data_IF_701250745923
#
_entry.id   IF_701250745923
#
_cell.length_a   1.000
_cell.length_b   1.000
_cell.length_c   1.000
_cell.angle_alpha   90.00
_cell.angle_beta   90.00
_cell.angle_gamma   90.00
#
_symmetry.space_group_name_H-M   'P 1'
#
loop_
_entity.id
_entity.type
_entity.pdbx_description
1 polymer ?
#
# COMPACT_ATOMS: atom_id res chain seq x y z
N UNK A 1 -60.88 -29.06 38.33
CA UNK A 1 -60.12 -29.13 36.94
C UNK A 1 -60.11 -27.50 36.50
N UNK A 2 -59.30 -26.92 37.02
CA UNK A 2 -58.48 -25.48 36.60
C UNK A 2 -57.99 -25.36 35.04
N UNK A 3 -58.88 -24.90 33.84
CA UNK A 3 -57.86 -24.47 32.73
C UNK A 3 -57.00 -23.29 33.31
N UNK A 4 -55.95 -23.82 32.97
CA UNK A 4 -54.96 -22.98 32.74
C UNK A 4 -54.39 -22.46 31.34
N UNK A 5 -55.74 -21.30 30.82
CA UNK A 5 -55.68 -20.61 29.69
C UNK A 5 -53.86 -19.53 29.27
N UNK A 6 -53.00 -20.20 28.90
CA UNK A 6 -52.09 -20.13 28.13
C UNK A 6 -52.24 -18.54 27.08
N UNK A 7 -51.68 -17.78 28.40
CA UNK A 7 -51.90 -16.25 27.27
C UNK A 7 -51.08 -16.56 26.20
N UNK A 8 -51.83 -16.78 25.08
CA UNK A 8 -50.35 -16.23 23.86
C UNK A 8 -49.70 -14.86 24.02
N UNK A 9 -48.59 -14.64 24.45
CA UNK A 9 -47.90 -13.41 24.17
C UNK A 9 -47.71 -13.28 22.65
N UNK A 10 -48.55 -12.12 22.58
CA UNK A 10 -48.79 -11.76 20.94
C UNK A 10 -47.15 -11.18 20.53
N UNK A 11 -46.13 -12.00 20.00
CA UNK A 11 -45.31 -11.78 19.49
C UNK A 11 -45.52 -11.01 18.08
N UNK A 12 -45.34 -9.84 18.18
CA UNK A 12 -45.63 -8.28 17.27
C UNK A 12 -43.96 -8.79 16.67
N UNK A 13 -44.53 -9.66 15.35
CA UNK A 13 -43.42 -9.71 14.44
C UNK A 13 -43.45 -8.31 13.38
N UNK A 14 -42.24 -8.52 13.05
CA UNK A 14 -42.44 -7.22 12.03
C UNK A 14 -43.16 -7.74 10.37
N UNK A 15 -43.92 -6.63 9.78
CA UNK A 15 -44.49 -7.19 8.74
C UNK A 15 -43.28 -7.14 7.34
N UNK A 16 -43.98 -7.47 6.59
CA UNK A 16 -43.48 -8.35 5.27
C UNK A 16 -42.70 -6.51 4.57
N UNK A 17 -43.77 -5.63 4.51
CA UNK A 17 -43.46 -4.31 4.27
C UNK A 17 -42.18 -3.69 4.75
N UNK A 18 -41.97 -3.78 6.04
CA UNK A 18 -41.07 -2.84 6.88
C UNK A 18 -39.99 -3.51 6.22
N UNK A 19 -39.56 -4.84 6.53
CA UNK A 19 -38.80 -5.65 5.86
C UNK A 19 -38.25 -4.90 4.53
N UNK A 20 -38.97 -5.38 3.33
CA UNK A 20 -38.82 -4.82 2.28
C UNK A 20 -38.42 -3.28 2.02
N UNK A 21 -39.13 -2.53 3.03
CA UNK A 21 -38.43 -0.94 2.96
C UNK A 21 -37.06 -0.84 3.38
N UNK A 22 -36.60 -1.57 4.50
CA UNK A 22 -35.58 -1.31 5.03
C UNK A 22 -34.39 -2.06 4.02
N UNK A 23 -35.09 -3.33 3.53
CA UNK A 23 -33.39 -3.87 2.33
C UNK A 23 -33.36 -2.95 1.36
N UNK A 24 -34.42 -2.02 0.89
CA UNK A 24 -34.31 -1.10 -0.30
C UNK A 24 -33.89 0.52 0.26
N UNK A 25 -33.74 0.53 0.92
CA UNK A 25 -32.80 1.44 1.81
C UNK A 25 -30.99 1.22 1.98
N UNK A 26 -30.73 0.25 2.56
CA UNK A 26 -30.00 -0.28 2.49
C UNK A 26 -28.94 -0.92 1.21
N UNK A 27 -29.97 -1.24 0.28
CA UNK A 27 -29.53 -1.51 -1.34
C UNK A 27 -29.14 0.01 -2.09
N UNK A 28 -29.44 1.09 -1.51
CA UNK A 28 -29.30 1.87 -2.13
C UNK A 28 -28.34 2.73 -1.79
N UNK A 29 -27.86 2.72 -0.04
CA UNK A 29 -26.88 2.97 0.54
C UNK A 29 -25.64 2.45 0.11
N UNK A 30 -25.65 1.29 0.33
CA UNK A 30 -24.36 0.35 -0.27
C UNK A 30 -24.12 0.48 -1.88
N UNK A 31 -25.01 0.88 -2.86
CA UNK A 31 -24.51 1.39 -4.36
C UNK A 31 -24.29 2.29 -4.39
N UNK A 32 -23.94 3.45 -3.33
CA UNK A 32 -23.83 4.66 -3.58
C UNK A 32 -21.76 4.37 -2.55
N UNK A 33 -22.02 3.42 -1.12
CA UNK A 33 -20.59 3.40 -0.78
C UNK A 33 -19.44 2.84 -1.33
N UNK A 34 -19.96 1.54 -2.15
CA UNK A 34 -18.82 0.84 -2.65
C UNK A 34 -18.09 1.75 -3.13
N UNK A 35 -18.26 2.05 -4.28
CA UNK A 35 -17.58 2.91 -5.41
C UNK A 35 -16.87 4.05 -4.12
N UNK A 36 -17.39 4.94 -3.86
CA UNK A 36 -16.63 5.96 -2.98
C UNK A 36 -15.80 4.93 -2.33
N UNK A 37 -15.82 4.23 -1.48
CA UNK A 37 -14.93 3.31 -0.34
C UNK A 37 -13.50 2.74 -0.91
N UNK A 38 -13.85 2.66 -2.18
CA UNK A 38 -12.84 1.78 -3.11
C UNK A 38 -12.08 2.84 -3.81
N UNK A 39 -12.50 4.29 -4.12
CA UNK A 39 -11.34 4.56 -4.31
C UNK A 39 -10.25 5.20 -3.05
N UNK A 40 -11.23 5.48 -1.80
CA UNK A 40 -10.66 5.89 -0.41
C UNK A 40 -9.56 5.30 -0.09
N UNK A 41 -9.85 3.88 -0.15
CA UNK A 41 -8.95 2.36 -0.22
C UNK A 41 -7.88 2.27 -1.14
N UNK A 42 -7.81 2.83 -2.41
CA UNK A 42 -6.69 2.79 -2.97
C UNK A 42 -5.75 4.10 -2.96
N UNK A 43 -6.52 5.02 -2.43
CA UNK A 43 -5.39 6.46 -2.25
C UNK A 43 -4.88 6.10 -0.80
N UNK A 44 -5.73 5.51 -0.09
CA UNK A 44 -5.06 5.18 1.39
C UNK A 44 -3.54 3.87 1.13
N UNK A 45 -3.79 2.91 0.35
CA UNK A 45 -3.24 2.23 -0.08
C UNK A 45 -1.76 2.45 -0.92
N UNK A 46 -1.97 3.65 -1.87
CA UNK A 46 -0.58 4.53 -2.61
C UNK A 46 0.12 5.44 -1.56
N UNK A 47 -0.44 5.91 -0.56
CA UNK A 47 -0.10 6.66 0.58
C UNK A 47 0.87 5.47 1.31
N UNK A 48 0.53 4.29 1.42
CA UNK A 48 1.32 3.61 2.44
C UNK A 48 2.51 3.15 1.30
N UNK A 49 2.18 3.08 0.22
CA UNK A 49 3.46 2.69 -0.71
C UNK A 49 4.16 3.46 -0.88
N UNK A 50 3.97 5.06 -0.96
CA UNK A 50 4.57 6.36 -0.67
C UNK A 50 5.74 6.31 0.57
N UNK A 51 5.06 5.98 1.57
CA UNK A 51 5.68 5.71 2.76
C UNK A 51 7.26 5.08 3.05
N UNK A 52 6.51 3.83 2.63
CA UNK A 52 7.50 2.36 2.34
C UNK A 52 8.36 2.91 1.47
N UNK A 53 8.17 3.11 0.59
CA UNK A 53 9.16 3.53 -0.86
C UNK A 53 10.33 4.76 -0.01
N UNK A 54 9.95 5.55 0.63
CA UNK A 54 10.49 6.74 1.20
C UNK A 54 10.99 6.21 2.28
N UNK A 55 10.77 5.46 3.04
CA UNK A 55 11.58 4.29 4.40
C UNK A 55 12.85 3.89 3.79
N UNK A 56 12.62 3.20 2.90
CA UNK A 56 13.58 2.49 1.76
C UNK A 56 14.37 3.17 1.10
N UNK A 57 14.32 4.70 0.59
CA UNK A 57 15.37 5.19 0.01
C UNK A 57 16.11 6.07 1.09
N UNK A 58 15.48 5.91 2.43
CA UNK A 58 16.10 6.50 3.46
C UNK A 58 17.25 5.57 4.07
N UNK A 59 16.95 4.41 4.14
CA UNK A 59 17.72 3.41 4.65
C UNK A 59 18.98 2.88 3.34
N UNK A 60 18.64 3.51 2.28
CA UNK A 60 19.76 2.84 1.06
C UNK A 60 20.58 4.25 1.45
N UNK A 61 20.24 5.30 1.51
CA UNK A 61 20.95 6.54 1.90
C UNK A 61 21.86 6.40 3.13
N UNK A 62 20.57 6.03 4.27
CA UNK A 62 22.58 5.60 5.47
C UNK A 62 23.16 4.72 5.17
N UNK A 63 22.98 3.74 4.49
CA UNK A 63 23.95 2.81 3.68
C UNK A 63 25.02 2.86 2.94
N UNK A 64 24.30 3.75 2.16
CA UNK A 64 25.82 4.72 1.50
C UNK A 64 26.61 5.57 1.86
N UNK A 65 25.95 5.93 3.25
CA UNK A 65 26.78 7.46 3.80
C UNK A 65 27.87 6.31 5.16
N UNK A 66 27.12 5.47 5.67
CA UNK A 66 27.83 4.61 6.83
C UNK A 66 28.99 3.61 6.64
N UNK A 67 28.99 3.17 5.15
CA UNK A 67 29.39 2.05 4.67
C UNK A 67 31.10 2.53 3.71
N UNK A 68 32.10 2.26 4.55
CA UNK A 68 33.36 2.42 3.63
C UNK A 68 33.24 2.00 2.18
N UNK A 69 32.55 0.85 1.68
CA UNK A 69 32.71 0.32 0.11
C UNK A 69 31.64 1.59 -0.65
N UNK A 70 31.35 2.40 -0.37
CA UNK A 70 30.33 3.13 -1.02
C UNK A 70 31.07 4.37 -1.12
N UNK A 71 32.39 4.64 -0.25
CA UNK A 71 32.97 6.05 0.06
C UNK A 71 34.45 5.66 -1.14
N UNK A 72 34.10 5.25 -1.56
CA UNK A 72 35.72 5.23 -2.80
C UNK A 72 36.49 6.88 -3.57
N UNK A 73 36.69 7.22 -3.01
CA UNK A 73 37.32 8.55 -4.02
C UNK A 73 38.29 7.39 -5.13
N UNK A 74 37.73 7.33 -6.22
CA UNK A 74 38.30 7.69 -7.56
C UNK A 74 38.26 6.23 -8.02
N UNK A 75 37.47 5.13 -7.53
CA UNK A 75 37.00 3.91 -7.93
C UNK A 75 36.21 3.89 -8.80
N UNK A 76 35.98 2.66 -9.94
CA UNK A 76 35.28 2.35 -10.81
C UNK A 76 34.53 1.54 -10.12
N UNK A 77 33.51 2.15 -8.92
CA UNK A 77 32.66 0.84 -8.53
C UNK A 77 31.04 1.08 -9.51
N UNK A 78 30.86 0.05 -9.63
CA UNK A 78 30.15 -0.45 -10.12
C UNK A 78 28.67 0.01 -9.67
N UNK A 79 27.38 0.74 -10.14
CA UNK A 79 25.96 0.41 -9.51
C UNK A 79 25.66 -0.41 -8.55
N UNK A 80 24.58 0.20 -7.62
CA UNK A 80 24.31 -1.19 -6.81
C UNK A 80 23.09 -0.56 -6.61
N UNK A 81 22.49 -1.96 -6.84
CA UNK A 81 21.44 -1.89 -6.26
C UNK A 81 20.64 -2.72 -5.09
N UNK A 82 19.34 -2.07 -4.63
CA UNK A 82 18.70 -2.47 -3.07
C UNK A 82 17.32 -2.84 -3.59
N UNK A 83 16.56 -3.58 -2.87
CA UNK A 83 15.26 -4.31 -2.54
C UNK A 83 14.57 -3.83 -1.56
N UNK A 84 13.51 -2.79 -1.95
CA UNK A 84 12.53 -2.41 -0.95
C UNK A 84 12.08 -4.40 -0.11
N UNK A 85 12.11 -4.24 1.32
CA UNK A 85 11.76 -5.16 2.05
C UNK A 85 10.29 -5.15 2.72
N UNK A 86 9.38 -6.16 3.28
CA UNK A 86 8.33 -5.52 3.98
C UNK A 86 8.21 -4.48 5.32
N UNK A 87 9.21 -4.84 5.91
CA UNK A 87 9.49 -3.75 7.31
C UNK A 87 10.12 -2.25 7.01
N UNK A 88 10.04 -2.32 5.56
CA UNK A 88 10.83 -0.98 5.53
C UNK A 88 11.37 -0.17 5.05
N UNK A 89 12.61 -1.47 5.03
CA UNK A 89 14.38 -1.05 5.10
C UNK A 89 14.24 -1.57 3.39
N UNK A 90 15.73 -1.40 2.94
CA UNK A 90 16.22 -1.57 1.90
C UNK A 90 17.24 -2.08 1.88
N UNK A 91 17.57 -3.43 1.21
CA UNK A 91 18.89 -4.38 1.16
C UNK A 91 19.49 -4.50 0.32
N UNK A 92 20.59 -4.56 -0.04
CA UNK A 92 21.11 -4.81 -1.23
C UNK A 92 20.06 -6.20 -2.16
N UNK A 93 20.01 -6.83 -3.23
CA UNK A 93 19.64 -7.53 -3.82
C UNK A 93 19.75 -8.57 -3.94
N UNK A 94 21.21 -9.39 -3.51
CA UNK A 94 21.64 -10.28 -3.17
C UNK A 94 21.34 -10.99 -2.03
N UNK A 95 21.22 -9.84 -0.98
CA UNK A 95 20.81 -9.76 0.58
C UNK A 95 18.54 -9.91 0.56
N UNK A 96 18.33 -10.01 -0.18
CA UNK A 96 16.72 -9.26 -0.23
C UNK A 96 15.90 -10.93 0.67
N UNK A 97 15.29 -10.59 1.48
CA UNK A 97 14.56 -11.90 2.40
C UNK A 97 12.96 -11.01 2.28
N UNK A 98 12.06 -11.48 1.18
CA UNK A 98 10.39 -11.16 1.17
C UNK A 98 10.30 -9.60 0.98
N UNK A 99 10.98 -9.16 -0.21
CA UNK A 99 10.56 -8.25 -0.92
C UNK A 99 9.22 -7.60 -1.14
N UNK A 100 9.19 -6.08 -0.74
CA UNK A 100 7.59 -5.61 -0.49
C UNK A 100 6.74 -5.56 -1.93
N UNK A 101 5.83 -5.37 -2.06
CA UNK A 101 4.55 -5.37 -3.12
C UNK A 101 4.31 -4.41 -2.99
N UNK A 102 3.84 -3.66 -3.66
CA UNK A 102 2.81 -2.35 -3.95
C UNK A 102 1.16 -2.88 -3.37
N UNK A 103 0.66 -2.30 -3.21
CA UNK A 103 -0.63 -1.93 -2.43
C UNK A 103 -1.97 -1.52 -3.55
N UNK A 104 -1.46 -0.21 -4.41
CA UNK A 104 -1.96 0.99 -4.30
C UNK A 104 -2.16 0.66 -5.79
N UNK A 105 -2.74 1.63 -6.58
CA UNK A 105 -2.18 2.08 -8.05
C UNK A 105 -2.76 3.67 -7.95
N UNK A 106 -1.34 4.35 -7.94
CA UNK A 106 -1.44 5.95 -8.09
C UNK A 106 -2.24 6.29 -9.03
N UNK A 107 -2.52 7.55 -9.47
CA UNK A 107 -3.07 8.24 -10.65
C UNK A 107 -2.44 9.07 -11.30
N UNK A 108 -2.15 9.49 -12.47
CA UNK A 108 -1.38 10.18 -12.91
C UNK A 108 0.18 9.28 -14.00
N UNK A 109 0.87 10.15 -14.10
CA UNK A 109 2.02 9.47 -14.77
C UNK A 109 3.59 9.48 -13.62
N UNK A 110 3.40 9.95 -12.77
CA UNK A 110 4.84 10.07 -11.84
C UNK A 110 4.38 10.33 -10.31
N UNK A 111 4.84 9.77 -9.42
CA UNK A 111 4.39 10.75 -8.15
C UNK A 111 6.10 10.60 -7.59
N UNK A 112 5.88 11.93 -7.10
CA UNK A 112 7.43 12.48 -6.08
C UNK A 112 7.82 12.28 -4.47
N UNK A 113 8.38 11.25 -4.97
CA UNK A 113 9.19 10.26 -3.30
C UNK A 113 10.09 11.36 -3.16
N UNK A 114 10.45 11.80 -2.03
CA UNK A 114 11.97 12.39 -1.73
C UNK A 114 12.35 13.25 -2.70
N UNK A 115 11.60 13.99 -3.22
CA UNK A 115 12.16 14.78 -4.72
C UNK A 115 12.35 13.99 -6.44
N UNK A 116 12.71 12.69 -6.14
CA UNK A 116 12.49 11.58 -6.96
C UNK A 116 11.14 11.98 -7.54
N UNK A 117 11.25 11.85 -9.06
CA UNK A 117 10.12 11.77 -9.70
C UNK A 117 10.41 10.16 -10.19
N UNK A 118 8.95 9.38 -9.51
CA UNK A 118 9.03 8.01 -9.64
C UNK A 118 7.84 7.65 -10.43
N UNK A 119 8.09 6.56 -11.84
CA UNK A 119 6.93 6.18 -12.31
C UNK A 119 5.41 5.73 -12.12
N UNK A 120 4.46 5.90 -12.56
CA UNK A 120 3.26 5.07 -11.42
C UNK A 120 3.32 3.40 -11.79
N UNK A 121 2.85 2.96 -10.47
CA UNK A 121 2.90 1.42 -10.61
C UNK A 121 1.52 1.27 -10.75
N UNK A 122 1.38 -0.42 -10.81
CA UNK A 122 0.38 -1.60 -10.22
C UNK A 122 0.65 -2.03 -9.18
N UNK A 123 -0.67 -2.52 -8.90
CA UNK A 123 -0.76 -3.16 -7.72
C UNK A 123 0.20 -4.54 -7.73
N UNK A 124 0.95 -5.16 -6.63
CA UNK A 124 1.80 -6.05 -6.83
C UNK A 124 3.43 -6.20 -7.31
N UNK A 125 3.75 -4.96 -7.48
CA UNK A 125 5.23 -4.53 -8.19
C UNK A 125 6.14 -4.57 -6.94
N UNK A 126 7.47 -4.91 -7.27
CA UNK A 126 8.51 -4.44 -6.48
C UNK A 126 9.28 -3.12 -6.62
N UNK A 127 9.64 -2.88 -5.36
CA UNK A 127 10.63 -1.56 -5.30
C UNK A 127 11.91 -1.88 -5.47
N UNK A 128 12.93 -1.11 -6.61
CA UNK A 128 14.44 -1.12 -6.64
C UNK A 128 14.93 0.03 -6.84
N UNK A 129 15.96 0.46 -5.90
CA UNK A 129 17.11 1.82 -5.81
C UNK A 129 18.14 1.59 -6.33
N UNK A 130 18.55 2.36 -7.16
CA UNK A 130 19.94 2.06 -7.69
C UNK A 130 20.65 2.82 -7.46
N UNK A 131 21.60 3.22 -6.74
CA UNK A 131 22.74 3.70 -6.49
C UNK A 131 24.09 4.04 -7.70
N UNK A 132 23.87 5.05 -8.19
CA UNK A 132 25.24 5.77 -9.27
C UNK A 132 25.80 6.03 -8.96
N UNK A 133 27.19 5.47 -8.70
CA UNK A 133 28.88 5.83 -8.28
C UNK A 133 29.25 7.11 -8.80
N UNK A 134 28.52 7.39 -10.37
CA UNK A 134 29.69 8.13 -11.09
C UNK A 134 28.92 9.38 -10.83
N UNK A 135 27.16 9.67 -10.51
CA UNK A 135 26.74 10.91 -10.59
C UNK A 135 26.19 11.05 -8.87
N UNK A 136 26.42 10.37 -8.29
CA UNK A 136 26.44 10.28 -6.53
C UNK A 136 24.77 10.88 -6.35
N UNK A 137 23.82 9.62 -7.40
CA UNK A 137 22.43 9.74 -7.26
C UNK A 137 21.92 8.46 -7.05
N UNK A 138 20.39 8.60 -6.06
CA UNK A 138 19.88 7.38 -6.60
C UNK A 138 18.69 7.30 -7.46
N UNK A 139 18.37 6.39 -7.99
CA UNK A 139 17.39 6.00 -9.06
C UNK A 139 16.37 5.24 -8.28
N UNK A 140 14.60 5.65 -7.78
CA UNK A 140 14.12 4.53 -7.64
C UNK A 140 12.60 4.11 -8.78
N UNK A 141 12.82 2.74 -9.03
CA UNK A 141 12.32 2.28 -9.87
C UNK A 141 11.21 1.10 -9.08
N UNK A 142 9.76 0.97 -9.73
CA UNK A 142 8.96 0.16 -9.21
C UNK A 142 8.42 -0.02 -10.34
N UNK A 143 8.23 -1.56 -10.17
CA UNK A 143 8.04 -2.39 -11.44
C UNK A 143 9.42 -3.44 -11.96
N UNK A 144 9.63 -3.62 -13.17
CA UNK A 144 10.51 -4.12 -14.20
C UNK A 144 10.83 -2.72 -14.73
#
# INVERSE_FOLDING_TARGET
>A
MMNKMRKMKNKKGFTLMEMLIVVAIIAILIAIAIPTFASSLNKARVATDEANIRSGYASVMTAILTDDNYNVEGGTADDKTFVLNKDGSATEAANSSGAYETQGKPSGDTVKIAGIDVSTWDKGEGVTYTYHYTSNTVEIKVGE
#
